data_IF_045836191534
#
_entry.id   IF_045836191534
#
_cell.length_a   1.000
_cell.length_b   1.000
_cell.length_c   1.000
_cell.angle_alpha   90.00
_cell.angle_beta   90.00
_cell.angle_gamma   90.00
#
_symmetry.space_group_name_H-M   'P 1'
#
loop_
_entity.id
_entity.type
_entity.pdbx_description
1 polymer ?
#
# COMPACT_ATOMS: atom_id res chain seq x y z
N UNK A 1 0.18 8.03 -3.72
CA UNK A 1 -0.27 8.81 -2.39
C UNK A 1 0.79 9.06 -1.67
N UNK A 2 0.74 9.98 -1.79
CA UNK A 2 1.55 10.80 -0.22
C UNK A 2 1.69 10.41 0.80
N UNK A 3 2.77 10.25 1.24
CA UNK A 3 3.34 9.49 2.88
C UNK A 3 2.47 10.02 3.77
N UNK A 4 2.13 10.98 3.94
CA UNK A 4 1.45 11.95 5.16
C UNK A 4 0.14 10.81 4.95
N UNK A 5 -0.73 10.86 3.95
CA UNK A 5 -1.89 9.98 3.31
C UNK A 5 -2.24 8.52 4.00
N UNK A 6 -0.68 8.01 3.60
CA UNK A 6 -0.90 6.75 3.73
C UNK A 6 -0.88 6.33 5.18
N UNK A 7 0.12 7.51 6.27
CA UNK A 7 0.12 7.16 7.42
C UNK A 7 -1.44 7.41 8.20
N UNK A 8 -1.93 8.14 7.69
CA UNK A 8 -3.32 8.58 8.64
C UNK A 8 -4.09 7.03 8.27
N UNK A 9 -4.12 6.75 7.28
CA UNK A 9 -5.22 5.43 6.74
C UNK A 9 -4.87 4.69 6.94
N UNK A 10 -3.94 4.09 8.02
CA UNK A 10 -2.63 2.87 8.31
C UNK A 10 -2.74 2.88 9.90
N UNK A 11 -3.10 4.55 10.59
CA UNK A 11 -2.99 4.63 11.81
C UNK A 11 -1.76 3.99 12.44
N UNK A 12 -0.65 4.16 11.57
CA UNK A 12 1.07 4.37 12.03
C UNK A 12 1.23 6.19 12.42
N UNK A 13 2.40 5.98 13.05
CA UNK A 13 3.23 7.34 13.40
C UNK A 13 4.07 7.90 12.09
N UNK A 14 4.92 8.24 11.91
CA UNK A 14 5.74 8.59 10.17
C UNK A 14 6.80 7.88 10.87
N UNK A 15 7.50 7.98 11.92
CA UNK A 15 8.54 6.46 12.35
C UNK A 15 8.40 5.86 11.56
N UNK A 16 6.98 4.72 12.21
CA UNK A 16 6.90 3.18 12.11
C UNK A 16 6.82 3.41 10.25
N UNK A 17 6.07 4.07 9.86
CA UNK A 17 5.95 4.00 8.24
C UNK A 17 6.75 4.47 7.46
N UNK A 18 7.82 5.15 7.93
CA UNK A 18 8.87 5.20 7.10
C UNK A 18 10.11 4.17 7.17
N UNK A 19 9.92 3.60 8.45
CA UNK A 19 10.65 2.09 8.36
C UNK A 19 10.25 0.82 7.36
N UNK A 20 8.90 0.89 7.42
CA UNK A 20 7.81 0.02 6.88
C UNK A 20 8.66 -0.02 5.41
N UNK A 21 8.32 1.61 4.56
CA UNK A 21 8.37 2.04 3.33
C UNK A 21 10.41 1.47 2.79
N UNK A 22 11.00 1.63 3.89
CA UNK A 22 12.14 1.61 3.52
C UNK A 22 12.66 0.01 3.37
N UNK A 23 11.78 -0.64 3.99
CA UNK A 23 12.05 -1.93 3.93
C UNK A 23 11.34 -2.64 2.85
N UNK A 24 10.57 -2.03 2.38
CA UNK A 24 9.41 -2.87 1.47
C UNK A 24 10.27 -2.24 0.03
N UNK A 25 10.92 -0.82 0.09
CA UNK A 25 12.08 -0.63 -1.01
C UNK A 25 12.96 -1.44 -1.32
N UNK A 26 13.40 -1.45 0.12
CA UNK A 26 15.19 -2.79 -0.07
C UNK A 26 14.62 -3.93 -0.84
N UNK A 27 13.53 -3.99 -0.84
CA UNK A 27 12.73 -5.89 -1.05
C UNK A 27 12.28 -5.72 -2.76
N UNK A 28 12.54 -4.03 -3.18
CA UNK A 28 12.05 -4.49 -4.48
C UNK A 28 10.57 -4.12 -4.65
N UNK A 29 9.38 -4.28 -3.58
CA UNK A 29 8.27 -3.92 -3.48
C UNK A 29 7.39 -2.75 -3.89
N UNK A 30 8.15 -1.90 -3.53
CA UNK A 30 7.31 -0.42 -3.49
C UNK A 30 8.37 0.88 -4.15
N UNK A 31 8.18 1.21 -5.05
CA UNK A 31 8.85 2.31 -5.45
C UNK A 31 8.42 3.86 -4.90
N UNK A 32 8.98 4.49 -4.98
CA UNK A 32 8.95 6.66 -5.25
C UNK A 32 9.41 7.50 -5.85
N UNK A 33 8.81 8.50 -5.50
CA UNK A 33 9.08 9.49 -6.81
C UNK A 33 9.39 10.43 -5.95
N UNK A 34 9.99 11.75 -6.12
CA UNK A 34 10.16 12.96 -5.47
C UNK A 34 9.16 13.79 -6.00
N UNK A 35 8.25 14.55 -5.67
CA UNK A 35 7.59 15.61 -6.49
C UNK A 35 7.83 16.75 -5.70
N UNK A 36 8.72 17.49 -5.92
CA UNK A 36 9.30 18.99 -4.81
C UNK A 36 9.56 18.18 -3.75
N UNK A 37 9.02 18.61 -2.42
CA UNK A 37 8.96 18.36 -0.99
C UNK A 37 8.18 16.89 -0.92
N UNK A 38 7.72 16.37 -1.33
CA UNK A 38 6.47 15.05 -1.94
C UNK A 38 6.66 14.37 -2.03
N UNK A 39 7.05 13.40 -0.87
CA UNK A 39 7.32 11.99 -1.49
C UNK A 39 5.91 10.93 -2.09
N UNK A 40 6.03 10.47 -3.10
CA UNK A 40 4.96 9.42 -3.63
C UNK A 40 4.96 8.19 -3.69
N UNK A 41 4.71 7.49 -2.84
CA UNK A 41 4.73 6.04 -3.34
C UNK A 41 3.55 5.08 -4.38
N UNK A 42 3.86 4.20 -4.54
CA UNK A 42 3.50 3.20 -5.83
C UNK A 42 3.91 1.76 -5.15
N UNK A 43 2.99 0.64 -5.67
CA UNK A 43 3.62 -0.89 -5.90
C UNK A 43 4.89 -0.84 -6.79
N UNK A 44 5.88 -1.60 -7.01
CA UNK A 44 6.87 -1.17 -7.89
C UNK A 44 6.48 -2.66 -8.87
N UNK A 45 5.96 -4.24 -7.98
CA UNK A 45 5.90 -5.12 -8.48
C UNK A 45 4.71 -5.31 -8.84
N UNK A 46 4.25 -5.98 -10.57
CA UNK A 46 2.84 -6.47 -10.50
C UNK A 46 1.91 -7.74 -9.99
N UNK A 47 3.48 -8.22 -9.74
CA UNK A 47 2.96 -10.10 -8.70
C UNK A 47 2.27 -9.15 -7.08
N UNK A 48 2.87 -8.26 -6.49
CA UNK A 48 2.11 -7.68 -5.30
C UNK A 48 1.12 -6.76 -5.30
N UNK A 49 0.75 -6.69 -6.75
CA UNK A 49 -0.42 -5.74 -6.52
C UNK A 49 -1.56 -6.94 -7.13
N UNK A 50 -0.90 -7.69 -8.15
CA UNK A 50 -2.14 -8.94 -8.47
C UNK A 50 -2.62 -9.67 -6.81
N UNK A 51 -1.68 -10.14 -6.16
CA UNK A 51 -1.74 -10.66 -4.65
C UNK A 51 -2.11 -9.79 -3.99
N UNK A 52 -2.11 -8.46 -3.58
CA UNK A 52 -3.04 -7.26 -2.97
C UNK A 52 -4.42 -7.37 -2.93
N UNK A 53 -4.53 -6.84 -4.50
CA UNK A 53 -5.94 -7.23 -4.96
C UNK A 53 -6.70 -8.49 -4.90
N UNK A 54 -6.31 -9.98 -5.22
CA UNK A 54 -7.01 -11.40 -4.18
C UNK A 54 -7.08 -11.03 -3.33
N UNK A 55 -6.38 -10.34 -2.28
CA UNK A 55 -6.24 -10.35 -0.91
C UNK A 55 -7.31 -9.65 -0.43
N UNK A 56 -7.59 -8.27 -1.07
CA UNK A 56 -8.94 -7.30 -1.30
C UNK A 56 -10.09 -7.60 -1.63
N UNK A 57 -10.01 -8.57 -2.95
CA UNK A 57 -11.53 -9.04 -3.52
C UNK A 57 -12.10 -10.41 -1.95
N UNK A 58 -10.91 -11.18 -1.55
CA UNK A 58 -11.84 -12.34 -0.92
C UNK A 58 -11.98 -11.96 0.65
N UNK A 59 -11.41 -10.78 1.51
CA UNK A 59 -11.57 -10.59 2.40
C UNK A 59 -12.01 -8.67 3.23
N UNK A 60 -11.84 -7.74 1.80
CA UNK A 60 -12.86 -6.59 2.02
C UNK A 60 -13.78 -6.39 1.35
N UNK A 61 -14.13 -7.14 0.03
CA UNK A 61 -15.58 -7.22 -0.85
C UNK A 61 -16.44 -8.02 -0.45
N UNK A 62 -17.86 -7.47 0.25
CA UNK A 62 -18.45 -8.41 0.18
C UNK A 62 -19.28 -9.84 -0.81
N UNK A 63 -18.69 -11.05 0.15
CA UNK A 63 -19.24 -11.92 -0.83
C UNK A 63 -20.47 -11.37 -1.03
N UNK A 64 -21.36 -11.20 -2.15
CA UNK A 64 -22.80 -11.05 -2.63
C UNK A 64 -23.34 -12.63 -2.63
N UNK A 65 -23.90 -13.02 -1.51
CA UNK A 65 -24.51 -14.06 -0.61
C UNK A 65 -25.94 -13.60 -1.45
N UNK A 66 -26.14 -13.85 -2.86
CA UNK A 66 -27.32 -14.32 -3.56
C UNK A 66 -27.20 -15.62 -2.63
N UNK A 67 -28.07 -15.38 -1.54
CA UNK A 67 -29.22 -16.36 -1.36
C UNK A 67 -30.51 -16.06 -1.58
N UNK A 68 -30.99 -16.76 -2.63
CA UNK A 68 -32.30 -16.93 -3.56
C UNK A 68 -32.30 -18.70 -3.56
#
# INVERSE_FOLDING_TARGET
>A
MKVGDIAQRVGLSQSALSQHLARLREEGLVAFTRDAQVLRYRIADARIEALVATLYQLYCTPLHRSED
#
